data_IF_516553785640
#
_entry.id   IF_516553785640
#
_cell.length_a   1.000
_cell.length_b   1.000
_cell.length_c   1.000
_cell.angle_alpha   90.00
_cell.angle_beta   90.00
_cell.angle_gamma   90.00
#
_symmetry.space_group_name_H-M   'P 1'
#
loop_
_entity.id
_entity.type
_entity.pdbx_description
1 polymer ?
#
# COMPACT_ATOMS: atom_id res chain seq x y z
N UNK A 1 -9.64 -8.62 -5.34
CA UNK A 1 -7.80 -7.81 -4.84
C UNK A 1 -7.53 -8.40 -3.07
N UNK A 2 -7.70 -8.55 -2.57
CA UNK A 2 -7.08 -8.91 -1.09
C UNK A 2 -6.47 -10.51 -0.61
N UNK A 3 -6.84 -11.20 -1.66
CA UNK A 3 -6.16 -12.20 -1.76
C UNK A 3 -4.85 -12.77 -2.86
N UNK A 4 -4.91 -11.86 -4.11
CA UNK A 4 -3.68 -11.74 -4.65
C UNK A 4 -3.05 -10.45 -4.57
N UNK A 5 -3.32 -9.81 -3.46
CA UNK A 5 -2.48 -8.56 -2.77
C UNK A 5 -1.14 -9.33 -1.90
N UNK A 6 -2.54 -10.27 -0.87
CA UNK A 6 -1.40 -11.04 0.43
C UNK A 6 -0.47 -12.17 -0.88
N UNK A 7 -1.06 -12.98 -1.11
CA UNK A 7 0.13 -13.82 -2.43
C UNK A 7 1.30 -12.49 -2.70
N UNK A 8 1.10 -11.72 -3.06
CA UNK A 8 2.17 -10.73 -3.81
C UNK A 8 2.94 -10.32 -2.36
N UNK A 9 2.31 -10.04 -1.34
CA UNK A 9 3.41 -9.46 -0.10
C UNK A 9 4.07 -10.58 0.42
N UNK A 10 3.76 -11.83 0.21
CA UNK A 10 4.46 -13.33 0.63
C UNK A 10 5.65 -13.30 -0.65
N UNK A 11 5.33 -13.10 -1.95
CA UNK A 11 6.23 -13.07 -2.70
C UNK A 11 7.42 -12.20 -2.30
N UNK A 12 7.10 -10.92 -1.65
CA UNK A 12 7.98 -9.46 -1.61
C UNK A 12 8.38 -10.11 -0.77
N UNK A 13 8.20 -10.85 0.58
CA UNK A 13 8.95 -11.39 1.73
C UNK A 13 10.21 -11.87 1.41
N UNK A 14 9.43 -12.84 0.54
CA UNK A 14 10.82 -14.07 0.18
C UNK A 14 11.77 -13.59 -0.51
N UNK A 15 11.85 -12.61 -0.97
CA UNK A 15 12.74 -11.96 -1.97
C UNK A 15 13.44 -11.18 -1.15
N UNK A 16 12.93 -10.11 -0.28
CA UNK A 16 13.54 -9.60 0.64
C UNK A 16 14.82 -10.49 1.04
N UNK A 17 14.18 -11.90 2.15
CA UNK A 17 14.99 -12.64 2.40
C UNK A 17 16.02 -12.95 1.80
N UNK A 18 16.25 -13.15 0.62
CA UNK A 18 17.60 -13.82 -0.54
C UNK A 18 17.89 -12.51 -1.00
N UNK A 19 17.61 -11.14 -0.82
CA UNK A 19 18.24 -10.55 -1.21
C UNK A 19 19.51 -9.89 -0.18
N UNK A 20 20.62 -9.29 -0.62
CA UNK A 20 21.56 -8.49 0.58
C UNK A 20 22.17 -9.80 0.98
N UNK A 21 22.62 -10.88 0.91
CA UNK A 21 23.26 -12.13 1.87
C UNK A 21 24.19 -12.33 1.19
N UNK A 22 24.60 -12.48 -0.17
CA UNK A 22 25.70 -12.46 -1.18
C UNK A 22 27.25 -11.74 -0.27
N UNK A 23 28.16 -12.23 0.27
CA UNK A 23 29.72 -11.26 0.04
C UNK A 23 29.55 -10.81 -1.30
N UNK A 24 30.11 -9.57 -1.57
CA UNK A 24 30.60 -9.05 -2.82
C UNK A 24 32.43 -9.46 -2.33
N UNK A 25 32.35 -10.45 -3.55
CA UNK A 25 34.15 -11.34 -3.39
C UNK A 25 34.78 -10.34 -4.04
N UNK A 26 36.24 -10.48 -4.02
CA UNK A 26 37.33 -9.74 -4.19
C UNK A 26 37.71 -9.16 -5.44
N UNK A 27 36.09 -8.55 -6.05
CA UNK A 27 36.71 -8.03 -7.42
C UNK A 27 36.87 -6.40 -8.10
N UNK A 28 37.07 -6.39 -9.09
CA UNK A 28 36.93 -4.76 -9.07
C UNK A 28 36.15 -3.70 -8.92
N UNK A 29 37.36 -3.07 -8.17
CA UNK A 29 36.27 -1.38 -7.38
C UNK A 29 34.91 -0.85 -7.84
N UNK A 30 35.11 -1.03 -9.55
CA UNK A 30 33.60 -1.00 -10.17
C UNK A 30 32.82 -1.42 -10.42
N UNK A 31 33.18 -2.61 -10.36
CA UNK A 31 32.17 -3.89 -9.98
C UNK A 31 31.13 -3.36 -8.79
N UNK A 32 32.14 -3.51 -7.61
CA UNK A 32 31.68 -3.54 -6.41
C UNK A 32 30.39 -2.82 -6.75
N UNK A 33 30.86 -1.40 -6.82
CA UNK A 33 30.46 -0.01 -6.97
C UNK A 33 28.76 -0.31 -7.68
N UNK A 34 29.06 -1.05 -8.72
CA UNK A 34 27.85 -1.25 -9.48
C UNK A 34 26.84 -2.12 -8.88
N UNK A 35 27.62 -3.43 -8.34
CA UNK A 35 26.83 -4.31 -7.31
C UNK A 35 26.05 -3.62 -6.14
N UNK A 36 26.36 -2.86 -5.76
CA UNK A 36 26.00 -1.63 -4.47
C UNK A 36 25.10 -0.98 -5.05
N UNK A 37 25.08 -0.13 -6.20
CA UNK A 37 24.16 0.54 -6.88
C UNK A 37 22.78 -0.30 -7.05
N UNK A 38 23.19 -1.29 -7.67
CA UNK A 38 22.16 -2.05 -8.29
C UNK A 38 21.55 -2.78 -6.99
N UNK A 39 21.85 -2.95 -5.74
CA UNK A 39 21.20 -3.65 -4.34
C UNK A 39 20.44 -2.44 -4.13
N UNK A 40 20.54 -1.03 -3.94
CA UNK A 40 20.27 -0.28 -3.58
C UNK A 40 19.03 0.22 -4.33
N UNK A 41 18.79 -0.24 -5.48
CA UNK A 41 17.93 0.06 -6.46
C UNK A 41 16.89 -1.22 -6.44
N UNK A 42 17.16 -2.04 -6.00
CA UNK A 42 16.47 -3.23 -5.98
C UNK A 42 15.58 -2.89 -4.32
N UNK A 43 16.36 -2.25 -3.50
CA UNK A 43 15.74 -2.58 -2.19
C UNK A 43 14.37 -1.34 -2.00
N UNK A 44 14.89 0.15 -2.87
CA UNK A 44 14.12 1.09 -3.18
C UNK A 44 12.67 0.40 -3.94
N UNK A 45 13.12 -0.30 -4.80
CA UNK A 45 11.90 -0.94 -5.53
C UNK A 45 10.93 -2.20 -4.73
N UNK A 46 11.39 -2.74 -3.80
CA UNK A 46 10.91 -3.64 -2.97
C UNK A 46 9.96 -2.80 -1.83
N UNK A 47 10.69 -1.82 -1.35
CA UNK A 47 10.07 -0.68 -0.15
C UNK A 47 8.58 0.04 -1.04
N UNK A 48 8.62 0.02 -2.38
CA UNK A 48 7.99 0.73 -3.13
C UNK A 48 6.72 -0.13 -3.14
N UNK A 49 6.80 -1.60 -3.81
CA UNK A 49 5.90 -2.86 -3.80
C UNK A 49 5.53 -3.01 -2.60
N UNK A 50 6.43 -2.46 -1.51
CA UNK A 50 5.74 -3.06 -0.05
C UNK A 50 4.21 -2.51 0.11
N UNK A 51 5.23 -0.93 0.23
CA UNK A 51 4.08 0.62 0.25
C UNK A 51 2.63 0.30 -0.50
N UNK A 52 2.74 -0.13 -1.41
CA UNK A 52 2.04 -0.30 -2.33
C UNK A 52 0.88 -1.50 -2.15
N UNK A 53 1.54 -2.32 -1.92
CA UNK A 53 0.76 -4.14 -1.42
C UNK A 53 -0.11 -3.44 -0.01
N UNK A 54 0.93 -3.12 1.26
CA UNK A 54 0.33 -2.66 2.24
C UNK A 54 -1.02 -1.91 1.88
N UNK A 55 -1.09 -0.67 1.36
CA UNK A 55 -2.12 0.37 0.53
C UNK A 55 -3.46 -0.76 0.50
N UNK A 56 -3.12 -1.46 -0.47
CA UNK A 56 -3.96 -2.34 -0.97
C UNK A 56 -4.44 -3.57 0.10
N UNK A 57 -3.66 -4.14 0.77
CA UNK A 57 -4.36 -4.93 1.94
C UNK A 57 -4.95 -3.80 2.99
N UNK A 58 -6.02 -3.60 2.72
CA UNK A 58 -6.94 -3.09 3.57
C UNK A 58 -6.90 -4.28 4.75
N UNK A 59 -6.33 -3.53 5.79
CA UNK A 59 -6.52 -4.55 7.47
C UNK A 59 -8.02 -4.75 7.37
N UNK A 60 -8.14 -6.08 7.39
CA UNK A 60 -9.69 -6.27 7.75
C UNK A 60 -9.75 -5.54 9.13
N UNK A 61 -11.04 -4.90 9.47
CA UNK A 61 -11.18 -4.82 10.92
C UNK A 61 -11.15 -6.00 12.39
N UNK A 62 -10.04 -5.48 12.73
CA UNK A 62 -10.05 -7.38 13.65
C UNK A 62 -10.87 -7.38 14.81
N UNK A 63 -12.60 -7.84 13.89
CA UNK A 63 -13.48 -7.85 14.55
C UNK A 63 -13.63 -9.52 15.25
N UNK A 64 -12.79 -9.67 16.14
CA UNK A 64 -13.48 -11.23 17.08
C UNK A 64 -14.17 -9.84 17.95
N UNK A 65 -15.30 -10.03 18.11
CA UNK A 65 -16.04 -9.07 19.04
C UNK A 65 -15.81 -10.45 20.48
N UNK A 66 -15.24 -9.69 21.21
CA UNK A 66 -14.84 -10.07 22.65
C UNK A 66 -16.16 -10.48 23.32
N UNK A 67 -17.21 -10.95 23.34
CA UNK A 67 -18.58 -11.26 24.04
C UNK A 67 -18.47 -9.59 24.88
N UNK A 68 -17.61 -9.32 25.76
CA UNK A 68 -17.82 -7.88 26.71
C UNK A 68 -18.13 -6.65 25.39
N UNK A 69 -17.43 -6.41 24.17
CA UNK A 69 -17.95 -5.51 23.19
C UNK A 69 -18.90 -5.28 22.86
N UNK A 70 -20.10 -6.70 22.85
CA UNK A 70 -21.96 -6.04 22.93
C UNK A 70 -22.13 -6.20 23.73
N UNK A 71 -21.39 -6.47 25.24
CA UNK A 71 -22.07 -6.33 25.96
C UNK A 71 -22.09 -4.53 26.62
N UNK A 72 -20.96 -3.94 26.27
CA UNK A 72 -20.44 -2.42 26.23
C UNK A 72 -21.41 -1.77 25.09
N UNK A 73 -21.90 -2.27 23.75
CA UNK A 73 -22.93 -1.57 22.78
C UNK A 73 -24.11 -1.55 23.15
N UNK A 74 -24.35 -2.54 23.73
CA UNK A 74 -25.68 -2.91 24.22
C UNK A 74 -26.08 -1.77 25.44
N UNK A 75 -25.04 -1.34 26.42
CA UNK A 75 -25.25 -0.44 27.32
C UNK A 75 -25.01 1.05 26.55
N UNK A 76 -23.98 1.24 25.76
CA UNK A 76 -24.13 2.54 25.09
C UNK A 76 -25.71 2.65 24.18
N UNK A 77 -26.66 2.64 23.94
CA UNK A 77 -27.50 2.75 23.41
C UNK A 77 -28.38 3.48 23.85
N UNK A 78 -27.75 5.21 24.14
CA UNK A 78 -28.45 6.38 24.50
C UNK A 78 -27.61 7.60 24.65
N UNK A 79 -26.40 7.43 23.74
CA UNK A 79 -25.97 8.77 23.39
C UNK A 79 -24.93 8.33 21.91
N UNK A 80 -25.64 9.56 21.42
CA UNK A 80 -25.25 9.54 19.67
C UNK A 80 -23.64 10.53 19.91
N UNK A 81 -22.66 10.14 20.39
CA UNK A 81 -22.02 10.57 19.10
C UNK A 81 -20.92 9.39 19.09
N UNK A 82 -20.26 9.36 17.39
CA UNK A 82 -19.53 7.96 17.04
C UNK A 82 -18.40 9.42 16.74
N UNK A 83 -17.55 9.78 17.31
CA UNK A 83 -16.41 10.72 16.52
C UNK A 83 -15.51 9.44 17.08
N UNK A 84 -15.35 8.86 15.27
CA UNK A 84 -14.18 7.52 16.05
C UNK A 84 -13.16 7.97 15.07
N UNK A 85 -12.11 8.70 16.09
CA UNK A 85 -10.84 9.02 15.96
C UNK A 85 -10.32 7.83 15.01
N UNK A 86 -10.63 8.45 13.86
CA UNK A 86 -9.81 7.21 12.49
C UNK A 86 -8.81 8.36 11.98
N UNK A 87 -7.26 8.28 12.73
CA UNK A 87 -6.26 9.36 12.14
C UNK A 87 -5.34 8.20 11.29
N UNK A 88 -6.18 6.81 10.84
CA UNK A 88 -5.16 6.18 9.96
C UNK A 88 -6.36 5.54 8.91
N UNK A 89 -7.42 5.50 8.61
CA UNK A 89 -8.10 5.22 7.28
C UNK A 89 -7.59 5.66 6.11
N UNK A 90 -7.11 4.64 5.64
CA UNK A 90 -6.63 4.52 3.76
C UNK A 90 -7.69 5.08 3.13
N UNK A 91 -7.79 5.71 2.04
CA UNK A 91 -9.13 5.90 1.15
C UNK A 91 -9.92 5.12 1.13
N UNK A 92 -9.07 4.00 0.57
CA UNK A 92 -10.02 3.05 0.04
C UNK A 92 -11.42 1.83 1.56
N UNK A 93 -10.41 2.36 2.38
CA UNK A 93 -11.48 1.93 3.67
C UNK A 93 -12.85 2.81 4.15
N UNK A 94 -12.64 4.28 3.66
CA UNK A 94 -13.17 5.11 4.05
C UNK A 94 -14.50 4.94 2.86
N UNK A 95 -14.03 4.85 1.45
CA UNK A 95 -14.80 4.38 -0.17
C UNK A 95 -15.70 2.92 0.58
N UNK A 96 -14.89 2.26 1.44
CA UNK A 96 -15.52 0.83 1.47
C UNK A 96 -16.82 0.79 2.66
N UNK A 97 -16.29 1.66 3.84
CA UNK A 97 -17.47 2.48 4.67
C UNK A 97 -18.38 3.03 4.16
N UNK A 98 -18.24 4.15 3.23
CA UNK A 98 -19.44 5.26 2.74
C UNK A 98 -19.89 3.65 1.81
N UNK A 99 -20.01 2.82 0.82
CA UNK A 99 -20.38 1.99 0.45
C UNK A 99 -21.02 0.68 1.08
N UNK A 100 -20.69 0.32 1.99
CA UNK A 100 -21.40 -0.55 3.16
C UNK A 100 -22.37 0.07 4.25
N UNK A 101 -22.72 1.82 3.90
CA UNK A 101 -23.82 2.34 4.76
C UNK A 101 -24.56 2.28 3.45
N UNK A 102 -24.25 2.66 2.23
CA UNK A 102 -25.50 2.95 1.22
C UNK A 102 -26.26 1.70 0.91
N UNK A 103 -25.71 0.09 1.41
CA UNK A 103 -26.20 -0.66 0.98
C UNK A 103 -26.57 -1.50 2.13
N UNK A 104 -26.34 -0.83 3.69
CA UNK A 104 -27.03 -1.96 4.60
C UNK A 104 -27.99 -0.93 5.28
N UNK A 105 -28.46 0.33 5.15
CA UNK A 105 -29.19 1.32 5.68
C UNK A 105 -30.21 2.23 4.55
N UNK A 106 -29.54 2.14 3.41
CA UNK A 106 -30.18 2.77 2.02
C UNK A 106 -29.32 3.83 1.76
N UNK A 107 -29.70 4.07 0.34
CA UNK A 107 -29.66 5.01 -0.34
C UNK A 107 -30.45 6.90 -0.09
N UNK A 108 -29.66 7.63 0.41
CA UNK A 108 -30.35 8.96 0.26
C UNK A 108 -29.10 9.95 -0.10
N UNK A 109 -29.69 11.54 -0.11
CA UNK A 109 -28.63 12.19 -1.36
C UNK A 109 -27.59 12.77 -0.69
N UNK A 110 -27.51 12.88 0.93
CA UNK A 110 -26.24 13.21 1.36
C UNK A 110 -25.37 11.82 1.67
N UNK A 111 -25.82 10.93 1.85
CA UNK A 111 -24.89 9.52 1.89
C UNK A 111 -24.10 9.18 0.14
N UNK A 112 -24.89 9.55 -0.72
CA UNK A 112 -24.63 9.41 -2.19
C UNK A 112 -23.38 10.23 -2.47
N UNK A 113 -23.26 11.66 -1.95
CA UNK A 113 -22.98 12.81 -1.87
C UNK A 113 -21.60 12.44 -1.10
N UNK A 114 -21.65 12.17 0.25
CA UNK A 114 -20.72 11.64 0.81
C UNK A 114 -19.88 10.41 0.46
N UNK A 115 -20.37 9.46 -0.37
CA UNK A 115 -19.41 8.25 -1.36
C UNK A 115 -18.53 8.68 -2.79
N UNK A 116 -19.40 9.96 -3.44
CA UNK A 116 -19.12 9.91 -4.11
C UNK A 116 -17.85 11.38 -4.33
N UNK A 117 -17.80 11.79 -3.17
CA UNK A 117 -16.51 12.63 -2.84
C UNK A 117 -15.53 11.90 -1.96
N UNK A 118 -15.68 10.89 -1.18
CA UNK A 118 -14.58 9.61 -1.03
C UNK A 118 -13.88 9.04 -2.24
N UNK A 119 -14.80 8.75 -3.82
CA UNK A 119 -14.39 7.80 -4.77
C UNK A 119 -13.83 8.79 -5.39
N UNK A 120 -14.26 10.38 -5.60
CA UNK A 120 -13.13 11.25 -6.03
C UNK A 120 -12.06 11.66 -5.61
N UNK A 121 -11.73 11.30 -3.97
CA UNK A 121 -10.38 11.61 -3.59
C UNK A 121 -9.25 9.91 -3.73
N UNK A 122 -10.23 9.00 -3.91
CA UNK A 122 -9.64 7.79 -4.05
C UNK A 122 -9.13 7.81 -5.59
N UNK A 123 -9.94 8.21 -6.54
CA UNK A 123 -9.70 8.40 -7.82
C UNK A 123 -8.36 9.60 -7.93
N UNK A 124 -8.09 10.40 -7.33
CA UNK A 124 -7.44 11.18 -7.48
C UNK A 124 -6.12 10.36 -6.71
N UNK A 125 -6.18 10.43 -5.39
CA UNK A 125 -5.06 9.22 -5.11
C UNK A 125 -4.48 8.42 -5.80
N UNK A 126 -5.22 7.57 -6.61
CA UNK A 126 -4.88 6.21 -7.62
C UNK A 126 -4.30 7.28 -8.93
N UNK A 127 -4.58 7.98 -9.12
CA UNK A 127 -3.85 9.36 -10.29
C UNK A 127 -2.01 9.46 -9.72
N UNK A 128 -2.71 10.32 -8.50
CA UNK A 128 -1.21 10.29 -7.91
C UNK A 128 0.07 9.28 -7.87
N UNK A 129 -0.56 8.11 -7.58
CA UNK A 129 0.10 6.77 -7.62
C UNK A 129 0.90 6.32 -8.82
N UNK A 130 -0.10 6.51 -9.81
CA UNK A 130 0.00 5.94 -11.49
C UNK A 130 1.24 6.93 -11.84
N UNK A 131 1.02 8.33 -11.78
CA UNK A 131 2.17 9.22 -11.96
C UNK A 131 3.79 9.10 -11.17
N UNK A 132 3.36 9.08 -9.90
CA UNK A 132 4.41 8.67 -9.12
C UNK A 132 5.60 7.47 -9.77
N UNK A 133 4.68 6.01 -10.24
CA UNK A 133 5.07 5.00 -10.45
C UNK A 133 5.73 5.20 -12.03
N UNK A 134 4.97 6.08 -12.87
CA UNK A 134 5.95 6.36 -14.43
C UNK A 134 7.05 6.54 -14.18
N UNK A 135 7.21 7.86 -13.17
CA UNK A 135 8.25 8.58 -12.80
C UNK A 135 9.54 7.86 -12.60
N UNK A 136 9.09 6.55 -11.43
CA UNK A 136 10.42 5.89 -10.71
C UNK A 136 10.58 5.01 -12.15
N UNK A 137 9.76 4.10 -12.79
CA UNK A 137 9.93 3.54 -13.66
C UNK A 137 10.79 3.87 -14.63
N UNK A 138 10.82 4.99 -15.67
CA UNK A 138 11.70 5.67 -15.99
C UNK A 138 12.88 6.24 -15.86
N UNK A 139 12.67 6.85 -14.57
CA UNK A 139 14.49 6.77 -13.94
C UNK A 139 14.81 5.20 -13.71
N UNK A 140 14.36 4.58 -13.44
CA UNK A 140 14.63 2.99 -13.28
C UNK A 140 15.67 2.77 -15.04
N UNK A 141 14.60 3.11 -16.05
CA UNK A 141 15.22 2.75 -16.95
C UNK A 141 16.74 3.93 -17.23
N UNK A 142 15.99 4.54 -17.18
CA UNK A 142 17.84 5.77 -17.21
C UNK A 142 18.86 4.71 -16.70
N UNK A 143 18.59 4.71 -15.43
CA UNK A 143 20.01 4.29 -14.52
C UNK A 143 19.87 2.66 -15.04
N UNK A 144 19.53 2.12 -15.88
CA UNK A 144 20.16 0.67 -16.44
C UNK A 144 20.43 1.12 -17.53
N UNK A 145 20.31 2.11 -18.35
CA UNK A 145 21.28 2.13 -19.78
C UNK A 145 22.04 3.20 -19.45
N UNK A 146 22.62 3.91 -18.07
CA UNK A 146 23.76 4.52 -17.81
C UNK A 146 24.83 3.36 -17.30
N UNK A 147 24.31 2.26 -16.26
CA UNK A 147 24.87 1.19 -16.15
C UNK A 147 25.44 0.56 -17.20
N UNK A 148 24.45 0.01 -18.02
CA UNK A 148 24.80 -0.45 -19.44
C UNK A 148 26.11 0.14 -20.41
N UNK A 149 26.06 1.35 -20.17
CA UNK A 149 26.64 1.87 -21.39
C UNK A 149 28.19 1.84 -20.40
N UNK A 150 28.38 1.86 -18.89
CA UNK A 150 29.50 1.84 -18.20
C UNK A 150 30.09 0.26 -18.48
N UNK A 151 29.32 -0.87 -18.22
CA UNK A 151 29.97 -1.90 -18.43
C UNK A 151 30.54 -2.37 -19.88
N UNK A 152 29.82 -1.38 -20.98
CA UNK A 152 30.36 -1.85 -22.22
C UNK A 152 31.33 -0.84 -22.91
N UNK A 153 31.58 0.09 -21.83
CA UNK A 153 32.81 1.30 -22.59
C UNK A 153 34.17 1.06 -21.39
#
# INVERSE_FOLDING_TARGET
MKKNAKKLMTCLKQMESKFGVSPVLDEDQQLVSLVRVLREVIAMNMSIFRSLLAFLTVPAPKSKPTKWLLVAKLMQKGVITCEENTENSNELQCVEASLSSLLSEGSNVGKMEAANERLEALENGIENIENGLESVFRRMVKTRACLLNIMTQ
#
